data_IF_627499319258
#
_entry.id   IF_627499319258
#
_cell.length_a   1.000
_cell.length_b   1.000
_cell.length_c   1.000
_cell.angle_alpha   90.00
_cell.angle_beta   90.00
_cell.angle_gamma   90.00
#
_symmetry.space_group_name_H-M   'P 1'
#
loop_
_entity.id
_entity.type
_entity.pdbx_description
1 polymer ?
#
# COMPACT_ATOMS: atom_id res chain seq x y z
N UNK A 1 -3.12 7.28 -3.00
CA UNK A 1 -2.31 6.95 -1.24
C UNK A 1 -0.63 7.22 -1.40
N UNK A 2 -0.35 6.41 -1.43
CA UNK A 2 1.27 6.21 -1.59
C UNK A 2 2.31 7.29 -1.92
N UNK A 3 2.32 8.42 -3.33
CA UNK A 3 2.64 9.41 -3.19
C UNK A 3 1.99 10.61 -2.67
N UNK A 4 0.83 10.43 -2.38
CA UNK A 4 0.66 12.08 -1.51
C UNK A 4 0.57 11.85 -0.30
N UNK A 5 0.93 10.89 0.67
CA UNK A 5 1.75 10.56 2.19
C UNK A 5 2.86 11.00 2.01
N UNK A 6 4.10 10.45 1.23
CA UNK A 6 5.11 10.55 0.68
C UNK A 6 5.70 11.73 0.45
N UNK A 7 4.82 12.44 -0.43
CA UNK A 7 4.45 14.31 -0.34
C UNK A 7 4.69 14.88 0.93
N UNK A 8 3.60 14.48 1.53
CA UNK A 8 3.45 15.09 2.62
C UNK A 8 4.61 15.06 3.71
N UNK A 9 4.66 13.56 4.29
CA UNK A 9 5.89 13.09 4.71
C UNK A 9 7.37 13.85 4.24
N UNK A 10 7.80 13.74 3.40
CA UNK A 10 8.85 14.89 2.55
C UNK A 10 8.70 16.28 2.84
N UNK A 11 7.55 17.18 2.85
CA UNK A 11 6.71 18.18 3.18
C UNK A 11 6.93 18.73 4.79
N UNK A 12 6.92 17.30 5.71
CA UNK A 12 6.98 17.40 6.98
C UNK A 12 8.63 17.67 7.52
N UNK A 13 9.51 16.54 6.24
CA UNK A 13 10.84 16.57 6.75
C UNK A 13 11.72 17.84 6.74
N UNK A 14 11.21 18.36 5.68
CA UNK A 14 11.58 19.54 5.09
C UNK A 14 11.58 20.53 6.15
N UNK A 15 10.33 20.51 6.78
CA UNK A 15 9.81 21.99 7.79
C UNK A 15 10.98 21.42 9.32
N UNK A 16 11.21 20.37 9.63
CA UNK A 16 12.15 20.45 10.72
C UNK A 16 13.45 20.24 10.47
N UNK A 17 13.86 20.55 9.16
CA UNK A 17 15.46 20.35 8.67
C UNK A 17 15.94 21.83 8.58
N UNK A 18 16.05 22.46 9.97
CA UNK A 18 16.40 23.84 10.20
C UNK A 18 17.78 23.99 9.43
N UNK A 19 18.54 22.99 9.34
CA UNK A 19 20.01 23.22 8.37
C UNK A 19 20.17 24.15 7.06
N UNK A 20 18.87 23.36 6.14
CA UNK A 20 18.68 23.88 5.03
C UNK A 20 20.01 23.16 3.92
N UNK A 21 20.36 22.12 4.68
CA UNK A 21 21.37 21.39 3.58
C UNK A 21 20.74 20.10 2.93
N UNK A 22 18.76 20.02 3.32
CA UNK A 22 18.25 18.76 2.82
C UNK A 22 16.92 19.16 2.58
N UNK A 23 16.63 20.51 1.89
CA UNK A 23 15.48 21.01 1.07
C UNK A 23 15.40 20.37 0.49
N UNK A 24 14.04 19.37 -0.29
CA UNK A 24 13.72 18.35 -1.25
C UNK A 24 12.39 19.38 -1.93
N UNK A 25 12.40 19.93 -2.82
CA UNK A 25 11.69 20.67 -3.78
C UNK A 25 10.94 19.83 -4.43
N UNK A 26 9.39 19.53 -4.01
CA UNK A 26 8.59 18.55 -4.41
C UNK A 26 7.93 19.11 -5.93
N UNK A 27 7.95 18.60 -6.85
CA UNK A 27 6.76 19.51 -7.91
C UNK A 27 6.15 18.01 -8.49
N UNK A 28 4.97 18.07 -8.30
CA UNK A 28 3.54 17.32 -8.97
C UNK A 28 3.56 17.12 -10.47
N UNK A 29 3.21 15.82 -11.31
CA UNK A 29 3.09 15.67 -12.93
C UNK A 29 2.16 14.85 -12.61
N UNK A 30 1.22 15.20 -13.28
CA UNK A 30 -0.11 13.98 -13.85
C UNK A 30 -0.54 14.21 -15.32
N UNK A 31 -1.13 13.30 -15.85
CA UNK A 31 -1.60 13.20 -17.14
C UNK A 31 -3.09 14.14 -16.99
N UNK A 32 -3.36 14.73 -18.12
CA UNK A 32 -4.41 15.71 -18.08
C UNK A 32 -6.04 15.19 -17.50
N UNK A 33 -5.96 15.83 -16.78
CA UNK A 33 -7.99 15.56 -16.18
C UNK A 33 -8.91 16.70 -16.34
N UNK A 34 -9.99 16.31 -16.69
CA UNK A 34 -10.92 17.24 -16.41
C UNK A 34 -11.25 17.85 -14.72
N UNK A 35 -10.80 17.25 -14.10
CA UNK A 35 -11.13 17.91 -12.89
C UNK A 35 -10.32 17.47 -11.68
N UNK A 36 -9.42 18.46 -10.82
CA UNK A 36 -8.68 18.09 -9.40
C UNK A 36 -9.52 17.28 -8.69
N UNK A 37 -8.32 16.23 -8.14
CA UNK A 37 -9.00 15.10 -7.24
C UNK A 37 -9.94 15.80 -6.12
N UNK A 38 -10.96 15.33 -5.50
CA UNK A 38 -11.48 15.78 -4.24
C UNK A 38 -10.38 15.31 -3.58
N UNK A 39 -10.43 16.00 -2.01
CA UNK A 39 -10.29 15.57 -0.77
C UNK A 39 -10.65 13.81 -0.34
N UNK A 40 -9.92 12.55 0.36
CA UNK A 40 -8.27 12.88 1.00
C UNK A 40 -7.38 12.91 -0.17
N UNK A 41 -7.74 12.69 -1.45
CA UNK A 41 -6.67 12.50 -2.99
C UNK A 41 -6.51 13.43 -3.52
N UNK A 42 -6.31 14.70 -3.02
CA UNK A 42 -5.70 16.14 -3.56
C UNK A 42 -4.04 15.97 -3.05
N UNK A 43 -3.31 16.20 -3.90
CA UNK A 43 -2.14 16.09 -3.75
C UNK A 43 -1.30 17.18 -2.90
N UNK A 44 -0.73 17.48 -1.62
CA UNK A 44 -0.55 18.59 -1.18
C UNK A 44 0.89 19.77 -1.58
N UNK A 45 1.17 19.38 -2.81
CA UNK A 45 2.24 19.84 -3.81
C UNK A 45 1.71 20.21 -5.21
N UNK A 46 1.88 21.55 -5.82
CA UNK A 46 1.48 21.68 -7.18
C UNK A 46 1.25 20.47 -8.09
N UNK A 47 0.18 20.84 -8.85
CA UNK A 47 0.37 19.26 -9.66
C UNK A 47 0.47 20.19 -11.18
N UNK A 48 1.42 19.74 -11.79
CA UNK A 48 1.47 20.12 -13.32
C UNK A 48 0.50 19.27 -14.33
N UNK A 49 -0.34 20.15 -15.06
CA UNK A 49 -0.60 18.80 -16.24
C UNK A 49 -0.07 18.91 -17.61
N UNK A 50 0.16 17.50 -17.74
CA UNK A 50 0.41 16.82 -19.08
C UNK A 50 -0.11 16.94 -20.20
N UNK A 51 0.25 17.14 -21.41
CA UNK A 51 -0.44 17.37 -22.53
C UNK A 51 -1.64 16.41 -23.08
N UNK A 52 -1.22 14.71 -22.37
CA UNK A 52 -1.86 13.46 -22.38
C UNK A 52 -2.95 13.18 -21.06
N UNK A 53 -3.98 12.70 -22.11
CA UNK A 53 -4.65 12.02 -20.48
C UNK A 53 -3.91 10.92 -20.07
N UNK A 54 -4.23 10.32 -18.82
CA UNK A 54 -3.14 8.59 -18.28
C UNK A 54 -2.66 7.60 -18.96
N UNK A 55 -4.01 7.13 -20.09
CA UNK A 55 -3.89 5.79 -20.67
C UNK A 55 -3.22 5.69 -22.00
N UNK A 56 -3.26 7.30 -22.69
CA UNK A 56 -2.64 7.91 -23.47
C UNK A 56 -1.43 8.13 -23.32
N UNK A 57 -1.35 8.68 -21.78
CA UNK A 57 0.31 9.25 -21.42
C UNK A 57 1.13 7.81 -21.40
N UNK A 58 0.57 7.02 -20.59
CA UNK A 58 1.37 5.53 -20.68
C UNK A 58 2.20 4.61 -21.68
N UNK A 59 1.41 4.66 -22.62
CA UNK A 59 1.59 3.92 -23.92
C UNK A 59 2.77 5.01 -24.76
N UNK A 60 2.88 6.68 -24.80
CA UNK A 60 3.38 7.59 -25.43
C UNK A 60 4.78 7.52 -24.66
N UNK A 61 4.67 7.30 -23.05
CA UNK A 61 6.10 7.56 -22.30
C UNK A 61 6.59 5.89 -22.78
N UNK A 62 6.22 4.85 -22.80
CA UNK A 62 6.31 3.52 -22.77
C UNK A 62 7.04 3.23 -24.77
N UNK A 63 6.86 3.77 -25.54
CA UNK A 63 7.28 4.01 -26.87
C UNK A 63 7.87 4.82 -27.38
N UNK A 64 7.77 6.21 -26.84
CA UNK A 64 8.27 7.41 -27.38
C UNK A 64 9.14 8.19 -26.52
N UNK A 65 9.03 8.40 -24.92
CA UNK A 65 9.95 8.86 -24.00
C UNK A 65 9.47 10.29 -24.19
N UNK A 66 7.89 10.29 -24.25
CA UNK A 66 7.43 11.47 -24.58
C UNK A 66 6.14 11.93 -24.03
N UNK A 67 5.04 12.95 -23.98
CA UNK A 67 5.96 14.23 -23.49
C UNK A 67 6.78 13.87 -21.84
N UNK A 68 8.53 14.79 -22.13
CA UNK A 68 8.75 14.80 -20.68
C UNK A 68 8.33 15.60 -19.95
N UNK A 69 8.43 15.15 -18.62
CA UNK A 69 7.50 15.47 -17.63
C UNK A 69 8.50 17.57 -17.57
N UNK A 70 9.54 17.70 -17.79
CA UNK A 70 10.35 18.85 -17.71
C UNK A 70 9.60 19.97 -18.57
N UNK A 71 9.24 19.40 -19.83
CA UNK A 71 7.74 20.09 -20.42
C UNK A 71 6.94 20.82 -19.85
N UNK A 72 6.81 20.34 -18.25
CA UNK A 72 5.47 21.17 -17.37
C UNK A 72 6.08 21.66 -16.36
N UNK A 73 7.46 21.00 -15.70
CA UNK A 73 8.25 21.29 -14.54
C UNK A 73 9.18 22.31 -14.57
N UNK A 74 9.86 22.70 -15.99
CA UNK A 74 11.69 23.05 -15.70
C UNK A 74 12.36 21.86 -15.79
N UNK A 75 13.71 22.20 -15.54
CA UNK A 75 14.64 21.80 -15.26
C UNK A 75 14.07 20.94 -13.76
N UNK A 76 14.78 19.88 -13.66
CA UNK A 76 14.52 19.08 -12.16
C UNK A 76 15.41 18.09 -12.03
N UNK A 77 15.86 18.28 -11.05
CA UNK A 77 17.22 17.42 -10.72
C UNK A 77 17.28 15.39 -10.69
N UNK A 78 15.96 14.88 -10.52
CA UNK A 78 15.53 14.17 -10.66
C UNK A 78 13.57 13.48 -10.86
N UNK A 79 13.42 12.31 -11.14
CA UNK A 79 12.28 12.29 -11.68
C UNK A 79 11.73 10.88 -10.69
N UNK A 80 10.64 10.88 -9.60
CA UNK A 80 10.04 10.10 -8.94
C UNK A 80 9.25 9.25 -10.02
N UNK A 81 9.00 8.50 -10.01
CA UNK A 81 7.17 7.27 -10.41
C UNK A 81 6.92 6.47 -9.27
N UNK A 82 5.97 7.67 -8.92
CA UNK A 82 5.38 6.39 -7.68
C UNK A 82 4.60 5.56 -8.11
N UNK A 83 5.09 4.90 -8.92
CA UNK A 83 4.14 3.57 -9.90
C UNK A 83 5.30 2.96 -10.21
N UNK A 84 4.93 1.52 -11.29
CA UNK A 84 5.53 0.68 -12.27
C UNK A 84 5.69 1.39 -13.48
N UNK A 85 4.99 2.64 -13.88
CA UNK A 85 4.91 3.22 -14.86
C UNK A 85 6.05 4.31 -15.23
N UNK A 86 7.09 4.11 -15.89
CA UNK A 86 8.24 5.09 -15.93
C UNK A 86 7.90 6.14 -16.48
N UNK A 87 8.00 7.26 -16.07
CA UNK A 87 7.87 8.53 -16.74
C UNK A 87 9.01 9.11 -17.41
N UNK A 88 8.66 9.72 -18.74
CA UNK A 88 9.31 10.12 -19.64
C UNK A 88 10.25 11.52 -19.03
N UNK A 89 11.63 11.12 -19.17
CA UNK A 89 12.15 12.63 -18.00
C UNK A 89 13.84 12.45 -19.45
N UNK A 90 14.42 13.49 -18.61
CA UNK A 90 16.46 13.66 -18.83
C UNK A 90 16.95 13.32 -17.67
N UNK A 91 16.01 13.66 -16.74
CA UNK A 91 17.08 13.39 -15.48
C UNK A 91 16.59 12.08 -15.22
N UNK A 92 17.81 11.75 -14.00
CA UNK A 92 17.61 10.58 -13.33
C UNK A 92 16.09 9.74 -13.09
N UNK A 93 15.99 8.60 -12.94
CA UNK A 93 14.76 8.25 -12.95
C UNK A 93 14.79 7.53 -11.91
N UNK A 94 14.06 7.78 -10.64
CA UNK A 94 13.71 6.68 -9.69
C UNK A 94 12.45 6.35 -10.07
N UNK A 95 12.20 4.55 -9.28
CA UNK A 95 10.75 4.34 -9.51
C UNK A 95 10.13 3.55 -8.44
N UNK A 96 8.93 3.61 -7.64
CA UNK A 96 8.28 2.59 -6.61
C UNK A 96 7.77 1.40 -7.35
N UNK A 97 7.83 0.04 -6.77
CA UNK A 97 6.84 -0.70 -7.36
C UNK A 97 6.68 -1.23 -6.17
N UNK A 98 5.49 -1.29 -6.09
CA UNK A 98 4.52 -1.94 -5.13
C UNK A 98 4.57 -3.24 -5.03
N UNK A 99 4.04 -4.14 -6.18
CA UNK A 99 4.38 -5.39 -6.23
C UNK A 99 4.03 -5.76 -7.42
N UNK A 100 4.58 -6.96 -7.90
CA UNK A 100 4.80 -7.68 -9.34
C UNK A 100 3.60 -9.03 -9.00
N UNK A 101 2.72 -8.61 -8.66
CA UNK A 101 1.24 -9.81 -8.54
C UNK A 101 0.20 -9.73 -10.12
N UNK A 102 0.57 -9.19 -10.81
CA UNK A 102 0.10 -9.59 -12.63
C UNK A 102 1.29 -10.51 -12.88
N UNK A 103 2.51 -11.04 -12.79
CA UNK A 103 3.46 -11.77 -13.32
C UNK A 103 3.13 -12.78 -12.66
N UNK A 104 2.43 -12.94 -11.43
CA UNK A 104 2.17 -14.65 -10.84
C UNK A 104 0.85 -14.90 -10.70
N UNK A 105 -0.13 -13.49 -10.98
CA UNK A 105 -1.39 -14.36 -11.45
C UNK A 105 -2.05 -13.03 -12.06
N UNK A 106 -1.71 -13.46 -13.52
CA UNK A 106 -1.94 -12.71 -14.54
C UNK A 106 -3.52 -12.65 -14.99
N UNK A 107 -3.86 -13.51 -14.35
CA UNK A 107 -5.58 -14.03 -14.81
C UNK A 107 -6.62 -12.88 -13.73
N UNK A 108 -5.88 -12.37 -12.68
CA UNK A 108 -6.63 -11.31 -12.09
C UNK A 108 -6.39 -9.62 -12.41
N UNK A 109 -6.00 -10.01 -14.14
CA UNK A 109 -5.72 -8.43 -14.44
C UNK A 109 -5.85 -8.50 -15.48
N UNK A 110 -6.96 -7.42 -16.60
CA UNK A 110 -7.24 -7.24 -17.88
C UNK A 110 -5.70 -7.81 -18.92
N UNK A 111 -5.64 -8.42 -19.89
CA UNK A 111 -4.74 -8.60 -20.62
C UNK A 111 -3.91 -7.35 -21.24
N UNK A 112 -4.67 -6.54 -21.33
CA UNK A 112 -4.03 -5.13 -21.64
C UNK A 112 -2.88 -4.33 -20.14
N UNK A 113 -3.60 -4.72 -19.08
CA UNK A 113 -2.87 -4.03 -17.90
C UNK A 113 -1.81 -5.25 -17.87
N UNK A 114 -1.95 -6.19 -17.65
CA UNK A 114 -0.33 -7.51 -18.01
C UNK A 114 0.39 -7.08 -18.93
N UNK A 115 -0.10 -6.34 -20.33
CA UNK A 115 0.86 -5.88 -21.11
C UNK A 115 1.36 -5.00 -21.05
N UNK A 116 0.71 -4.36 -20.44
CA UNK A 116 1.31 -2.64 -19.82
C UNK A 116 2.18 -2.65 -18.86
N UNK A 117 1.98 -3.51 -18.03
CA UNK A 117 3.11 -3.63 -16.86
C UNK A 117 4.36 -4.15 -17.39
N UNK A 118 3.94 -5.67 -18.09
CA UNK A 118 5.64 -6.01 -18.85
C UNK A 118 6.38 -5.54 -19.31
N UNK A 119 5.90 -4.49 -19.98
CA UNK A 119 6.51 -3.18 -20.84
C UNK A 119 6.82 -2.22 -19.84
N UNK A 120 6.45 -2.11 -19.48
CA UNK A 120 6.83 -0.92 -17.64
C UNK A 120 8.56 -1.35 -17.14
N UNK A 121 7.93 -2.77 -16.61
CA UNK A 121 8.74 -3.27 -16.02
C UNK A 121 10.42 -3.76 -17.00
N UNK A 122 9.95 -3.65 -17.89
CA UNK A 122 11.49 -3.92 -18.84
C UNK A 122 12.05 -2.55 -19.58
N UNK A 123 11.24 -1.75 -19.11
CA UNK A 123 11.46 -0.19 -19.76
C UNK A 123 12.36 0.18 -18.24
N UNK A 124 11.69 0.69 -17.38
CA UNK A 124 12.44 0.53 -15.88
C UNK A 124 13.27 -0.21 -15.60
N UNK A 125 14.16 -1.94 -16.07
CA UNK A 125 15.17 -2.44 -16.00
C UNK A 125 16.72 -1.58 -16.54
N UNK A 126 15.66 -1.20 -17.82
CA UNK A 126 17.21 -0.13 -18.92
C UNK A 126 17.30 1.16 -18.39
N UNK A 127 16.12 1.93 -17.84
CA UNK A 127 16.21 3.25 -17.34
C UNK A 127 15.77 3.87 -16.24
N UNK A 128 15.56 3.03 -15.11
CA UNK A 128 15.81 3.65 -13.66
C UNK A 128 17.29 3.40 -13.41
N UNK A 129 17.54 4.70 -12.68
CA UNK A 129 18.72 4.30 -11.65
C UNK A 129 18.64 3.84 -10.43
N UNK A 130 17.55 4.12 -10.37
CA UNK A 130 17.08 3.02 -8.48
C UNK A 130 15.43 2.61 -8.36
N UNK A 131 15.50 1.61 -8.52
CA UNK A 131 13.99 1.14 -8.01
C UNK A 131 13.63 0.81 -6.60
N UNK A 132 12.58 1.67 -5.94
CA UNK A 132 12.15 1.46 -4.10
C UNK A 132 11.16 0.13 -4.40
N UNK A 133 11.27 -0.75 -3.80
CA UNK A 133 10.91 -1.84 -3.60
C UNK A 133 10.37 -1.49 -1.58
N UNK A 134 8.88 -1.55 -1.83
CA UNK A 134 7.97 -1.76 -0.72
C UNK A 134 7.92 -2.70 0.33
N UNK A 135 8.53 -3.88 -0.05
CA UNK A 135 8.82 -5.29 0.77
C UNK A 135 9.64 -5.75 0.34
N UNK A 136 10.63 -6.64 1.16
CA UNK A 136 11.56 -7.58 0.69
C UNK A 136 10.97 -8.71 -0.26
N UNK A 137 9.33 -9.29 -0.55
CA UNK A 137 9.18 -9.54 -0.66
C UNK A 137 8.93 -9.31 -2.30
N UNK A 138 8.63 -8.08 -2.65
CA UNK A 138 8.73 -7.48 -3.99
C UNK A 138 10.24 -6.70 -4.36
N UNK A 139 11.07 -6.72 -3.43
CA UNK A 139 12.42 -6.73 -3.81
C UNK A 139 12.86 -7.91 -4.44
N UNK A 140 12.82 -9.25 -3.77
CA UNK A 140 13.09 -10.33 -4.08
C UNK A 140 12.45 -10.83 -5.34
N UNK A 141 11.29 -10.66 -5.75
CA UNK A 141 10.53 -10.69 -7.19
C UNK A 141 10.91 -9.60 -8.47
N UNK A 142 11.74 -8.44 -7.53
CA UNK A 142 12.42 -7.72 -8.59
C UNK A 142 13.55 -8.67 -9.49
N UNK A 143 14.60 -9.19 -8.48
CA UNK A 143 15.75 -9.62 -8.53
C UNK A 143 15.49 -11.29 -9.41
N UNK A 144 14.02 -12.10 -8.89
CA UNK A 144 14.11 -12.94 -10.10
C UNK A 144 13.72 -12.05 -11.83
N UNK A 145 13.04 -11.16 -11.48
CA UNK A 145 12.51 -10.35 -12.97
C UNK A 145 13.69 -9.76 -13.51
N UNK A 146 15.03 -9.93 -12.92
CA UNK A 146 16.01 -9.08 -13.95
C UNK A 146 16.39 -7.96 -13.32
N UNK A 147 16.15 -7.27 -12.23
CA UNK A 147 16.62 -6.30 -11.95
C UNK A 147 18.16 -6.61 -11.11
N UNK A 148 18.76 -5.35 -11.17
CA UNK A 148 20.47 -5.85 -10.38
C UNK A 148 20.11 -5.46 -9.07
N UNK A 149 20.83 -6.05 -8.07
CA UNK A 149 20.75 -5.79 -6.96
C UNK A 149 21.44 -4.02 -6.66
N UNK A 150 22.19 -3.97 -7.02
CA UNK A 150 22.63 -2.22 -6.90
C UNK A 150 21.49 -1.49 -7.50
N UNK A 151 20.54 -1.61 -8.40
CA UNK A 151 19.24 -0.82 -8.67
C UNK A 151 18.12 -1.03 -7.58
N UNK A 152 17.84 -1.35 -6.93
CA UNK A 152 17.17 -2.34 -5.48
C UNK A 152 17.10 -1.79 -4.47
N UNK A 153 16.44 -0.82 -3.71
CA UNK A 153 16.55 -0.01 -2.40
C UNK A 153 14.91 -0.51 -1.77
N UNK A 154 15.39 -1.35 -0.88
CA UNK A 154 14.04 -1.44 0.07
C UNK A 154 13.78 -0.17 1.28
N UNK A 155 12.09 0.38 0.96
CA UNK A 155 11.54 1.03 1.29
C UNK A 155 10.32 0.79 2.06
N UNK A 156 9.98 0.26 3.00
CA UNK A 156 9.06 -0.15 3.39
C UNK A 156 8.08 1.67 3.63
N UNK A 157 6.66 1.00 3.44
CA UNK A 157 5.60 2.03 3.63
C UNK A 157 5.13 2.50 4.97
N UNK A 158 4.75 3.33 5.29
CA UNK A 158 4.86 3.90 6.64
C UNK A 158 3.19 3.60 6.91
N UNK A 159 2.51 4.11 8.33
CA UNK A 159 1.03 4.11 8.72
C UNK A 159 1.49 5.36 9.66
N UNK A 160 -0.11 6.08 9.56
CA UNK A 160 -0.15 6.74 10.69
C UNK A 160 -0.92 6.14 11.66
N UNK A 161 -1.19 7.11 12.68
CA UNK A 161 -1.55 6.79 14.13
C UNK A 161 -2.94 7.99 13.82
N UNK A 162 -4.08 7.36 14.21
CA UNK A 162 -5.20 8.01 14.14
C UNK A 162 -6.04 7.43 15.78
N UNK A 163 -5.80 8.59 16.76
CA UNK A 163 -6.36 8.49 18.19
C UNK A 163 -8.22 8.58 17.60
N UNK A 164 -8.74 7.77 18.00
CA UNK A 164 -10.18 7.82 17.70
C UNK A 164 -10.93 7.25 19.37
N UNK A 165 -11.43 8.03 19.82
CA UNK A 165 -12.15 8.27 21.00
C UNK A 165 -13.67 7.27 21.10
N UNK A 166 -13.70 6.55 22.04
CA UNK A 166 -14.89 5.37 22.28
C UNK A 166 -16.15 5.96 21.80
N UNK A 167 -16.78 7.75 21.92
CA UNK A 167 -17.65 7.85 21.25
C UNK A 167 -17.92 7.79 19.99
N UNK A 168 -16.64 8.26 19.18
CA UNK A 168 -16.72 8.05 17.86
C UNK A 168 -17.04 6.25 17.61
N UNK A 169 -16.29 5.37 18.19
CA UNK A 169 -16.46 3.96 17.84
C UNK A 169 -17.75 3.62 17.85
N UNK A 170 -18.65 4.22 19.22
CA UNK A 170 -20.39 4.27 19.13
C UNK A 170 -21.16 4.62 18.21
N UNK A 171 -20.95 5.84 17.87
CA UNK A 171 -21.91 6.33 16.88
C UNK A 171 -21.23 5.62 15.39
N UNK A 172 -19.81 4.97 14.96
CA UNK A 172 -20.13 4.32 13.72
C UNK A 172 -21.03 3.25 14.40
N UNK A 173 -20.72 2.16 15.21
CA UNK A 173 -21.24 0.72 15.75
C UNK A 173 -22.90 1.45 15.21
N UNK A 174 -23.52 2.43 15.87
CA UNK A 174 -24.56 2.58 16.26
C UNK A 174 -25.10 2.78 13.91
N UNK A 175 -24.25 3.62 13.23
CA UNK A 175 -24.30 4.23 11.89
C UNK A 175 -24.35 2.80 11.25
N UNK A 176 -23.68 1.69 11.31
CA UNK A 176 -23.59 0.80 10.51
C UNK A 176 -24.02 -0.52 10.90
N UNK A 177 -25.12 -0.18 12.39
CA UNK A 177 -25.78 -1.35 13.41
C UNK A 177 -25.18 -2.73 13.32
N UNK A 178 -23.66 -2.22 14.00
CA UNK A 178 -22.47 -3.21 14.04
C UNK A 178 -22.74 -4.02 15.48
N UNK A 179 -22.78 -4.91 15.91
CA UNK A 179 -22.38 -5.85 17.53
C UNK A 179 -21.25 -4.82 18.03
N UNK A 180 -21.45 -5.07 19.15
CA UNK A 180 -20.26 -4.60 20.60
C UNK A 180 -19.03 -5.36 20.05
N UNK A 181 -18.60 -6.91 19.19
CA UNK A 181 -17.76 -7.70 19.06
C UNK A 181 -17.52 -8.29 17.80
N UNK A 182 -16.97 -7.72 16.34
CA UNK A 182 -16.87 -8.62 15.67
C UNK A 182 -15.27 -8.45 14.51
N UNK A 183 -15.04 -9.21 13.93
CA UNK A 183 -14.03 -9.65 13.13
C UNK A 183 -13.99 -8.20 12.24
N UNK A 184 -13.14 -7.75 11.46
CA UNK A 184 -13.02 -6.98 10.70
C UNK A 184 -12.40 -7.23 9.30
N UNK A 185 -12.98 -7.17 8.22
CA UNK A 185 -11.31 -7.53 6.97
C UNK A 185 -11.80 -6.12 5.94
N UNK A 186 -10.94 -5.66 5.57
CA UNK A 186 -10.59 -4.41 4.72
C UNK A 186 -9.90 -4.64 3.46
N UNK A 187 -10.52 -4.25 2.63
CA UNK A 187 -9.68 -4.22 1.17
C UNK A 187 -10.85 -4.37 0.47
N UNK A 188 -10.27 -4.13 -1.08
CA UNK A 188 -10.95 -4.31 -2.44
C UNK A 188 -11.74 -5.93 -2.37
N UNK A 189 -12.52 -5.93 -3.56
CA UNK A 189 -13.30 -7.79 -3.11
C UNK A 189 -12.58 -7.99 -4.24
N UNK A 190 -11.38 -8.63 -4.06
CA UNK A 190 -10.54 -9.32 -5.13
C UNK A 190 -10.48 -10.68 -4.53
N UNK A 191 -9.82 -11.64 -6.01
CA UNK A 191 -9.18 -13.19 -5.30
C UNK A 191 -8.26 -13.02 -4.77
N UNK A 192 -7.05 -12.68 -5.05
CA UNK A 192 -5.91 -12.67 -4.15
C UNK A 192 -5.79 -12.13 -2.27
N UNK A 193 -7.24 -11.20 -2.03
CA UNK A 193 -7.94 -11.30 -0.68
C UNK A 193 -8.21 -11.87 0.17
N UNK A 194 -8.56 -13.06 -0.73
CA UNK A 194 -8.88 -14.55 -0.13
C UNK A 194 -10.38 -14.74 0.76
N UNK A 195 -11.13 -13.63 0.40
CA UNK A 195 -12.06 -13.38 1.31
C UNK A 195 -13.43 -14.51 1.82
N UNK A 196 -13.55 -15.16 0.32
CA UNK A 196 -14.43 -16.58 0.44
C UNK A 196 -13.84 -17.63 1.86
N UNK A 197 -12.63 -17.74 1.30
CA UNK A 197 -11.87 -18.76 2.57
C UNK A 197 -11.99 -18.27 3.91
N UNK A 198 -11.65 -16.75 4.35
CA UNK A 198 -12.23 -16.01 5.40
C UNK A 198 -13.56 -16.42 5.76
N UNK A 199 -14.45 -16.12 5.27
CA UNK A 199 -16.08 -16.37 5.00
C UNK A 199 -16.46 -17.81 5.57
N UNK A 200 -15.46 -18.63 5.02
CA UNK A 200 -15.77 -20.52 5.13
C UNK A 200 -15.24 -20.26 6.68
N UNK A 201 -14.13 -19.92 6.95
CA UNK A 201 -13.17 -19.97 8.17
C UNK A 201 -14.00 -19.34 9.08
N UNK A 202 -14.89 -18.17 8.89
CA UNK A 202 -15.84 -17.87 10.08
C UNK A 202 -17.03 -18.50 10.39
N UNK A 203 -17.62 -19.49 9.63
CA UNK A 203 -18.42 -20.36 9.42
C UNK A 203 -18.17 -21.65 10.16
N UNK A 204 -17.10 -21.72 10.52
CA UNK A 204 -16.30 -22.95 11.40
C UNK A 204 -16.29 -22.61 12.64
N UNK A 205 -16.25 -21.63 12.96
CA UNK A 205 -16.21 -20.93 14.22
C UNK A 205 -17.78 -21.03 15.04
N UNK A 206 -17.55 -21.12 16.55
CA UNK A 206 -18.54 -20.88 17.05
C UNK A 206 -19.67 -20.51 17.09
N UNK A 207 -21.12 -20.48 17.66
CA UNK A 207 -22.24 -19.16 17.84
C UNK A 207 -21.62 -18.47 18.47
N UNK A 208 -20.69 -18.19 19.25
CA UNK A 208 -20.29 -17.17 20.52
C UNK A 208 -19.44 -16.65 19.74
N UNK A 209 -18.65 -17.14 18.40
CA UNK A 209 -17.56 -16.19 17.89
C UNK A 209 -18.10 -14.78 17.18
N UNK A 210 -17.53 -13.81 17.02
CA UNK A 210 -17.75 -12.41 16.78
C UNK A 210 -18.27 -12.73 14.95
N UNK A 211 -18.86 -12.09 14.62
CA UNK A 211 -19.21 -11.92 13.07
C UNK A 211 -18.56 -10.95 12.12
N UNK A 212 -18.07 -11.23 11.25
CA UNK A 212 -17.52 -10.71 10.18
C UNK A 212 -18.16 -9.69 9.64
N UNK A 213 -17.17 -8.52 9.54
CA UNK A 213 -17.65 -7.20 8.86
C UNK A 213 -16.83 -6.90 8.15
N UNK A 214 -17.16 -6.62 6.84
CA UNK A 214 -16.21 -6.71 5.32
C UNK A 214 -16.20 -5.28 4.97
N UNK A 215 -15.36 -4.54 4.74
CA UNK A 215 -15.21 -3.14 4.13
C UNK A 215 -14.49 -2.95 2.84
N UNK A 216 -15.08 -2.68 1.99
CA UNK A 216 -14.27 -2.31 0.25
C UNK A 216 -15.17 -2.42 -0.27
N UNK A 217 -14.49 -1.78 -1.12
CA UNK A 217 -15.89 -1.35 -2.67
C UNK A 217 -15.60 -2.84 -3.11
N UNK A 218 -16.40 -3.08 -4.12
CA UNK A 218 -16.80 -4.23 -5.43
C UNK A 218 -15.63 -4.70 -6.33
N UNK A 219 -14.83 -5.77 -6.39
CA UNK A 219 -14.03 -5.30 -6.96
C UNK A 219 -13.81 -6.73 -8.66
N UNK A 220 -13.29 -7.45 -8.74
CA UNK A 220 -13.29 -8.41 -9.27
C UNK A 220 -13.27 -9.82 -9.03
N UNK A 221 -13.70 -10.89 -10.03
CA UNK A 221 -13.33 -12.31 -9.92
C UNK A 221 -14.69 -13.16 -9.42
N UNK A 222 -14.49 -14.04 -9.05
CA UNK A 222 -16.02 -14.63 -8.73
C UNK A 222 -16.77 -14.14 -7.32
N UNK A 223 -18.18 -14.57 -7.79
CA UNK A 223 -19.39 -14.28 -6.78
C UNK A 223 -18.76 -14.62 -5.54
N UNK A 224 -18.69 -13.55 -4.16
CA UNK A 224 -18.32 -13.63 -2.88
C UNK A 224 -20.26 -14.55 -2.49
N UNK A 225 -19.91 -15.80 -1.73
CA UNK A 225 -20.99 -16.66 -1.30
C UNK A 225 -21.05 -15.32 0.50
N UNK A 226 -22.02 -15.49 0.32
CA UNK A 226 -22.18 -14.47 1.70
C UNK A 226 -22.87 -15.11 2.61
N UNK A 227 -22.58 -15.34 3.71
CA UNK A 227 -23.22 -16.43 4.99
C UNK A 227 -24.26 -15.45 5.68
N UNK A 228 -24.55 -15.97 6.84
CA UNK A 228 -25.53 -15.31 7.71
C UNK A 228 -24.50 -14.25 8.59
N UNK A 229 -23.56 -14.87 9.04
CA UNK A 229 -22.54 -14.03 10.35
C UNK A 229 -21.64 -13.15 9.19
N UNK A 230 -22.04 -12.73 8.54
CA UNK A 230 -21.19 -11.58 7.36
C UNK A 230 -21.95 -10.44 6.80
N UNK A 231 -21.22 -9.37 7.20
CA UNK A 231 -21.73 -7.95 7.52
C UNK A 231 -21.11 -7.32 5.66
N UNK A 232 -21.75 -7.39 5.03
CA UNK A 232 -20.61 -6.14 3.84
C UNK A 232 -21.46 -4.63 3.71
N UNK A 233 -20.59 -3.86 4.23
CA UNK A 233 -20.62 -2.49 4.32
C UNK A 233 -20.26 -1.72 3.14
N UNK A 234 -19.37 -2.11 2.06
CA UNK A 234 -18.98 -1.51 0.39
C UNK A 234 -18.22 -0.90 1.08
N UNK A 235 -18.18 0.25 0.08
CA UNK A 235 -16.92 1.68 0.44
C UNK A 235 -17.62 2.70 1.64
N UNK A 236 -16.71 2.76 2.55
CA UNK A 236 -16.73 3.29 3.99
C UNK A 236 -15.60 4.29 4.31
N UNK A 237 -16.05 5.57 4.02
CA UNK A 237 -15.20 7.17 4.48
C UNK A 237 -13.87 6.71 5.23
N UNK A 238 -13.20 7.46 5.12
CA UNK A 238 -12.04 7.26 5.72
C UNK A 238 -12.14 7.53 7.34
N UNK A 239 -12.70 8.23 7.94
CA UNK A 239 -13.05 8.96 9.42
C UNK A 239 -13.74 7.99 10.09
N UNK A 240 -14.71 6.90 9.23
CA UNK A 240 -15.15 6.17 9.60
C UNK A 240 -14.71 4.25 9.96
N UNK A 241 -13.99 4.57 8.86
CA UNK A 241 -12.88 3.38 8.48
C UNK A 241 -11.72 3.19 10.04
N UNK A 242 -11.19 4.18 10.51
CA UNK A 242 -10.43 4.57 11.75
C UNK A 242 -11.29 3.79 13.39
N UNK A 243 -12.57 4.16 13.15
CA UNK A 243 -13.10 3.38 14.43
C UNK A 243 -13.93 2.32 13.90
N UNK A 244 -13.85 1.88 12.91
CA UNK A 244 -14.16 0.70 12.86
C UNK A 244 -12.96 -0.30 13.10
N UNK A 245 -11.47 0.15 12.45
CA UNK A 245 -10.34 -0.64 13.14
C UNK A 245 -10.41 -0.54 14.70
N UNK A 246 -10.86 0.64 15.33
CA UNK A 246 -10.57 0.57 17.09
C UNK A 246 -11.48 -0.02 17.65
N UNK A 247 -12.63 -0.51 16.75
CA UNK A 247 -13.70 -1.17 17.51
C UNK A 247 -13.99 -2.62 17.49
N UNK A 248 -12.98 -3.17 16.36
CA UNK A 248 -12.97 -4.75 15.95
C UNK A 248 -12.22 -5.14 17.15
N UNK A 249 -12.97 -6.47 17.25
CA UNK A 249 -12.11 -7.46 18.29
C UNK A 249 -10.51 -8.01 17.78
N UNK A 250 -10.57 -8.32 16.26
CA UNK A 250 -9.72 -8.90 15.36
C UNK A 250 -10.23 -8.77 14.20
N UNK A 251 -8.56 -8.31 13.48
CA UNK A 251 -8.27 -7.88 12.10
C UNK A 251 -8.02 -9.28 11.38
N UNK A 252 -8.68 -9.47 10.07
CA UNK A 252 -8.49 -10.67 9.93
C UNK A 252 -8.05 -10.58 7.78
N UNK A 253 -6.59 -10.81 8.13
CA UNK A 253 -6.02 -10.40 6.29
C UNK A 253 -5.44 -11.61 5.89
N UNK A 254 -6.24 -12.48 5.70
CA UNK A 254 -5.41 -14.20 5.03
C UNK A 254 -5.46 -13.94 3.53
N UNK A 255 -4.60 -12.42 3.09
CA UNK A 255 -4.39 -12.18 1.35
C UNK A 255 -3.35 -13.78 1.07
N UNK A 256 -3.64 -14.00 -0.08
CA UNK A 256 -2.70 -14.93 -1.14
C UNK A 256 -1.00 -13.90 -1.35
N UNK A 257 -1.60 -12.69 -1.62
CA UNK A 257 -0.73 -12.72 -1.77
C UNK A 257 -0.62 -10.80 -2.21
N UNK A 258 0.22 -10.12 -1.35
CA UNK A 258 0.16 -8.53 -1.17
C UNK A 258 1.39 -8.24 -1.64
N UNK A 259 1.52 -6.70 -2.20
CA UNK A 259 2.85 -6.27 -1.94
C UNK A 259 3.21 -5.36 -0.47
N UNK A 260 3.02 -5.08 0.35
CA UNK A 260 3.02 -4.56 1.49
C UNK A 260 2.09 -5.06 2.60
N UNK A 261 0.78 -4.86 2.30
CA UNK A 261 -0.26 -5.18 3.90
C UNK A 261 -0.56 -3.61 4.71
N UNK A 262 -0.74 -2.58 4.53
CA UNK A 262 -0.93 -1.53 4.78
C UNK A 262 -2.10 -1.50 5.38
N UNK A 263 -3.29 -2.39 5.68
CA UNK A 263 -4.07 -2.45 6.03
C UNK A 263 -3.63 -3.74 7.75
N UNK A 264 -2.58 -4.47 7.73
CA UNK A 264 -2.07 -4.88 9.00
C UNK A 264 -1.73 -3.84 9.95
N UNK A 265 -1.00 -2.85 9.55
CA UNK A 265 -0.05 -1.35 9.91
C UNK A 265 -1.62 -0.60 10.57
N UNK A 266 -2.64 -0.15 9.96
CA UNK A 266 -3.39 0.19 10.19
C UNK A 266 -4.08 -0.60 11.41
N UNK A 267 -4.49 -1.59 11.34
CA UNK A 267 -5.04 -2.11 12.53
C UNK A 267 -4.46 -2.52 13.69
N UNK A 268 -2.92 -2.94 13.39
CA UNK A 268 -1.58 -2.65 14.84
C UNK A 268 -1.84 -1.09 15.37
N UNK A 269 -2.00 -0.22 14.59
CA UNK A 269 -1.59 0.87 15.24
C UNK A 269 -2.90 1.38 15.88
N UNK A 270 -4.40 1.15 16.10
CA UNK A 270 -5.49 0.95 16.36
C UNK A 270 -5.51 -0.08 17.70
N UNK A 271 -4.51 -0.96 18.18
CA UNK A 271 -4.43 -1.90 19.39
C UNK A 271 -4.94 -3.06 18.73
N UNK A 272 -5.22 -3.67 17.57
CA UNK A 272 -6.45 -4.22 16.73
C UNK A 272 -5.69 -6.13 16.73
N UNK A 273 -5.82 -6.75 16.96
CA UNK A 273 -5.00 -7.80 16.95
C UNK A 273 -5.35 -8.67 15.06
N UNK A 274 -3.82 -8.98 15.23
CA UNK A 274 -4.17 -9.51 13.43
C UNK A 274 -4.07 -10.72 13.01
N UNK A 275 -4.68 -11.29 12.47
CA UNK A 275 -4.52 -12.53 11.49
C UNK A 275 -4.27 -12.12 10.24
N UNK A 276 -3.06 -12.75 9.58
CA UNK A 276 -2.62 -12.61 8.66
C UNK A 276 -1.64 -14.01 7.94
N UNK A 277 -1.24 -14.34 6.84
CA UNK A 277 -0.33 -15.04 6.14
C UNK A 277 0.61 -15.32 6.27
N UNK A 278 1.01 -16.05 6.68
CA UNK A 278 2.34 -16.77 6.61
C UNK A 278 2.82 -17.18 5.43
N UNK A 279 4.22 -16.68 4.92
CA UNK A 279 4.98 -16.82 4.03
C UNK A 279 5.00 -15.90 2.72
N UNK A 280 4.19 -14.63 3.19
CA UNK A 280 4.21 -13.20 2.25
C UNK A 280 4.85 -12.06 2.79
N UNK A 281 4.58 -10.59 2.12
CA UNK A 281 4.96 -9.68 2.65
C UNK A 281 4.24 -9.00 3.79
N UNK A 282 2.84 -10.07 4.14
CA UNK A 282 1.96 -9.36 5.03
C UNK A 282 2.79 -10.19 6.56
N UNK A 283 3.38 -11.19 6.52
CA UNK A 283 4.46 -11.55 7.71
C UNK A 283 5.63 -11.13 7.91
N UNK A 284 6.07 -10.24 6.95
CA UNK A 284 6.89 -9.27 7.43
C UNK A 284 6.50 -7.64 7.52
N UNK A 285 5.50 -7.00 6.93
CA UNK A 285 5.15 -6.43 7.76
C UNK A 285 4.59 -6.48 8.97
N UNK A 286 3.97 -7.51 9.63
CA UNK A 286 3.93 -8.15 10.83
C UNK A 286 4.72 -8.05 11.99
N UNK A 287 6.00 -8.15 11.62
CA UNK A 287 7.20 -8.20 12.41
C UNK A 287 7.25 -9.31 13.39
N UNK A 288 6.33 -9.92 13.42
CA UNK A 288 6.52 -10.82 14.56
C UNK A 288 4.98 -10.34 15.44
N UNK A 289 4.43 -9.56 15.24
CA UNK A 289 2.79 -8.86 16.19
C UNK A 289 1.74 -9.47 15.35
N UNK A 290 1.77 -10.89 14.79
CA UNK A 290 0.06 -10.98 14.35
C UNK A 290 0.27 -12.56 14.17
N UNK A 291 -0.92 -13.14 14.43
CA UNK A 291 -0.85 -14.67 14.36
C UNK A 291 -1.27 -15.15 12.69
N UNK A 292 0.37 -15.76 12.61
CA UNK A 292 0.55 -16.03 11.24
C UNK A 292 -0.17 -17.42 10.80
N UNK A 293 -1.05 -17.52 9.58
CA UNK A 293 -2.19 -18.13 9.49
C UNK A 293 -1.76 -19.16 7.81
N UNK A 294 -1.53 -20.10 7.50
CA UNK A 294 -1.73 -21.67 6.26
C UNK A 294 -3.29 -19.95 5.03
N UNK A 295 -2.84 -19.30 4.25
CA UNK A 295 -4.17 -18.72 3.65
C UNK A 295 -4.83 -19.70 2.88
N UNK A 296 -4.24 -20.94 2.04
CA UNK A 296 -4.85 -22.06 1.77
C UNK A 296 -5.58 -23.27 2.30
N UNK A 297 -5.85 -22.78 4.10
CA UNK A 297 -6.40 -23.56 4.69
C UNK A 297 -7.72 -22.82 5.43
N UNK A 298 -8.76 -22.92 5.65
CA UNK A 298 -9.59 -22.08 6.22
C UNK A 298 -10.02 -22.95 8.07
N UNK A 299 -9.08 -24.20 7.98
CA UNK A 299 -9.69 -24.47 8.98
C UNK A 299 -7.92 -23.27 10.36
N UNK A 300 -6.77 -23.49 9.53
CA UNK A 300 -5.47 -22.21 9.94
C UNK A 300 -6.17 -21.24 10.49
N UNK A 301 -7.40 -20.77 9.84
CA UNK A 301 -7.47 -19.32 9.29
C UNK A 301 -8.46 -19.19 10.50
N UNK A 302 -9.48 -20.71 11.01
CA UNK A 302 -10.59 -20.41 12.18
C UNK A 302 -9.62 -20.28 13.17
N UNK A 303 -8.77 -21.30 13.69
CA UNK A 303 -7.72 -21.35 14.74
C UNK A 303 -7.25 -20.08 14.89
N UNK A 304 -6.38 -19.62 13.70
CA UNK A 304 -5.73 -18.13 13.91
C UNK A 304 -6.69 -17.23 14.95
N UNK A 305 -7.92 -17.20 13.92
CA UNK A 305 -8.64 -16.13 14.76
C UNK A 305 -9.31 -16.47 16.11
N UNK A 306 -9.11 -17.92 16.76
CA UNK A 306 -9.69 -17.70 18.23
C UNK A 306 -8.14 -18.02 18.77
N UNK A 307 -7.29 -17.83 18.43
CA UNK A 307 -5.86 -17.45 19.05
C UNK A 307 -5.95 -15.80 19.18
N UNK A 308 -6.25 -15.10 17.99
CA UNK A 308 -6.06 -13.95 17.94
C UNK A 308 -7.24 -13.39 19.05
N UNK A 309 -8.15 -14.11 19.37
CA UNK A 309 -9.49 -13.62 20.54
C UNK A 309 -9.00 -13.55 21.61
N UNK A 310 -7.90 -14.70 21.95
CA UNK A 310 -7.62 -15.15 23.09
C UNK A 310 -6.14 -13.99 24.00
N UNK A 311 -5.28 -14.24 22.60
CA UNK A 311 -4.33 -13.30 23.24
C UNK A 311 -4.39 -12.04 23.00
N UNK A 312 -5.39 -11.45 22.90
CA UNK A 312 -5.86 -10.12 22.63
C UNK A 312 -5.11 -9.10 23.21
N UNK A 313 -4.50 -8.98 24.47
CA UNK A 313 -3.98 -7.82 24.74
C UNK A 313 -2.45 -7.69 24.95
N UNK A 314 -1.56 -9.34 24.47
CA UNK A 314 -0.23 -9.54 24.26
C UNK A 314 -0.21 -8.48 22.80
N UNK A 315 -0.93 -9.69 21.74
CA UNK A 315 -1.22 -9.10 20.45
C UNK A 315 -1.34 -7.14 20.39
N UNK A 316 -2.20 -7.23 20.83
CA UNK A 316 -2.62 -5.18 20.83
C UNK A 316 -1.33 -4.97 21.28
N UNK A 317 -0.45 -5.13 22.09
CA UNK A 317 0.63 -4.29 22.76
C UNK A 317 1.52 -4.59 21.78
N UNK A 318 1.94 -5.94 20.91
CA UNK A 318 2.82 -6.34 20.17
C UNK A 318 2.79 -5.35 19.34
N UNK A 319 1.66 -5.32 17.72
CA UNK A 319 0.67 -4.52 17.48
C UNK A 319 1.17 -3.33 17.86
N UNK A 320 1.20 -2.69 18.71
CA UNK A 320 0.74 -0.91 18.78
C UNK A 320 2.07 -0.56 18.64
N UNK A 321 3.47 -1.89 19.38
CA UNK A 321 4.73 -1.10 18.85
C UNK A 321 5.29 -1.62 17.79
N UNK A 322 5.03 -2.59 17.03
CA UNK A 322 5.74 -2.10 15.44
C UNK A 322 4.72 -1.32 14.79
N UNK A 323 3.85 -1.33 15.02
CA UNK A 323 3.00 0.19 14.15
C UNK A 323 3.98 1.30 14.38
N UNK A 324 4.26 1.78 15.57
CA UNK A 324 5.20 3.28 15.61
C UNK A 324 6.58 2.66 15.59
N UNK A 325 7.17 1.83 14.45
CA UNK A 325 7.98 1.38 14.44
C UNK A 325 8.16 1.96 12.84
N UNK A 326 7.21 1.99 12.26
CA UNK A 326 6.78 1.72 10.52
C UNK A 326 6.26 3.11 10.32
N UNK A 327 6.65 4.10 10.45
CA UNK A 327 6.00 5.85 9.71
C UNK A 327 6.66 6.29 8.33
N UNK A 328 5.38 7.38 8.40
CA UNK A 328 5.53 7.83 6.73
C UNK A 328 7.33 8.74 6.94
N UNK A 329 7.52 9.31 8.00
CA UNK A 329 8.22 10.43 8.52
C UNK A 329 9.77 9.31 7.99
N UNK A 330 9.97 7.85 8.48
CA UNK A 330 10.36 7.06 8.51
C UNK A 330 10.77 6.43 6.53
N UNK A 331 9.56 6.35 6.20
CA UNK A 331 9.48 6.59 4.53
C UNK A 331 10.28 7.42 3.73
N UNK A 332 9.79 8.78 4.17
CA UNK A 332 10.43 10.03 3.41
C UNK A 332 11.69 10.11 3.66
N UNK A 333 12.63 9.91 4.67
CA UNK A 333 13.90 9.64 5.03
C UNK A 333 14.62 8.55 4.48
N UNK A 334 14.41 7.86 4.55
CA UNK A 334 14.88 6.48 3.25
C UNK A 334 14.59 6.89 1.57
N UNK A 335 13.52 7.41 1.72
CA UNK A 335 13.29 8.10 0.05
C UNK A 335 14.56 8.51 0.09
N UNK A 336 14.55 10.14 0.80
CA UNK A 336 15.18 11.33 0.46
C UNK A 336 17.18 10.47 0.01
N UNK A 337 17.39 9.49 0.92
CA UNK A 337 18.56 9.10 0.89
C UNK A 337 18.83 8.30 -0.27
N UNK A 338 17.49 7.74 -1.00
CA UNK A 338 17.63 7.00 -2.47
C UNK A 338 17.98 8.52 -3.26
N UNK A 339 17.39 9.87 -3.24
CA UNK A 339 17.29 10.40 -4.07
C UNK A 339 18.84 10.96 -3.78
N UNK A 340 19.36 11.23 -3.20
CA UNK A 340 20.63 11.55 -2.57
C UNK A 340 22.20 10.46 -3.77
N UNK A 341 21.48 9.57 -2.98
CA UNK A 341 22.25 8.19 -4.09
C UNK A 341 22.55 8.86 -5.45
N UNK A 342 21.42 8.91 -6.19
CA UNK A 342 21.57 9.08 -7.61
C UNK A 342 22.10 10.66 -7.53
N UNK A 343 21.65 11.29 -6.97
CA UNK A 343 22.46 13.04 -7.15
C UNK A 343 23.83 12.56 -7.39
N UNK A 344 24.58 11.94 -6.39
CA UNK A 344 26.09 11.83 -6.29
C UNK A 344 26.71 11.14 -7.21
N UNK A 345 26.08 9.80 -7.81
CA UNK A 345 26.03 9.54 -8.98
C UNK A 345 26.32 10.16 -10.32
N UNK A 346 25.24 11.09 -10.38
CA UNK A 346 25.25 11.75 -11.66
C UNK A 346 25.74 12.97 -11.97
N UNK A 347 26.53 13.33 -10.45
CA UNK A 347 27.81 14.38 -10.41
C UNK A 347 28.97 13.82 -10.84
N UNK A 348 29.00 12.20 -10.05
CA UNK A 348 30.58 11.69 -10.38
C UNK A 348 30.81 11.42 -11.74
N UNK A 349 29.41 11.18 -12.78
CA UNK A 349 29.99 10.63 -13.97
C UNK A 349 29.87 11.51 -15.18
N UNK A 350 29.26 12.99 -14.06
CA UNK A 350 29.33 14.42 -15.27
C UNK A 350 30.81 15.22 -14.97
N UNK A 351 32.11 14.14 -13.95
CA UNK A 351 33.13 14.91 -13.90
C UNK A 351 34.29 13.93 -14.55
N UNK A 352 33.89 12.76 -14.72
CA UNK A 352 34.36 11.92 -15.30
C UNK A 352 34.57 11.83 -17.12
#
# INVERSE_FOLDING_TARGET
VYGIELAKAIGELNNRDTSGHHEVQLLGVAGRHKAAPLEPYRPPIAVHPLPLAGPYLYESWLRFNWPKVEGATGAIDLVHATSIIPAASSAPLVATIHDLAFLHEPEHFTKRGVGVFQRSLAALRKRATRIICVSQATLDDCLENGFSAEQLRYVPNGVHHIDVGNEQINEVRKKYELPHQYLLFVGTLEPRKNLQRLIDAVAMLGPDAPPLVVVGASGWGSEIVVQPRVKMLGFVPSDDLAALYAGAAAFCYPSLREGFGLPILEAMSHGVPVVTSLGSSTEEVSGGAAVLVNPNSASSIADGILRALEDREALSQSGLVRSRSVTWERTAALTVEVYREVMEETKGASRG
#
